data_IF_028111347290
#
_entry.id   IF_028111347290
#
_cell.length_a   1.000
_cell.length_b   1.000
_cell.length_c   1.000
_cell.angle_alpha   90.00
_cell.angle_beta   90.00
_cell.angle_gamma   90.00
#
_symmetry.space_group_name_H-M   'P 1'
#
loop_
_entity.id
_entity.type
_entity.pdbx_description
1 polymer ?
#
# COMPACT_ATOMS: atom_id res chain seq x y z
N UNK A 1 -42.33 -0.61 17.05
CA UNK A 1 -40.91 -0.81 16.53
C UNK A 1 -40.84 -2.06 15.54
N UNK A 2 -40.89 -1.38 14.45
CA UNK A 2 -41.02 -2.10 13.15
C UNK A 2 -39.30 -2.39 12.73
N UNK A 3 -38.88 -3.36 13.51
CA UNK A 3 -37.39 -3.62 12.48
C UNK A 3 -37.14 -4.42 11.33
N UNK A 4 -37.28 -3.84 10.00
CA UNK A 4 -37.33 -3.60 8.61
C UNK A 4 -36.62 -4.74 8.56
N UNK A 5 -36.75 -6.02 8.30
CA UNK A 5 -36.18 -7.09 7.85
C UNK A 5 -35.79 -6.74 6.34
N UNK A 6 -34.55 -6.46 5.84
CA UNK A 6 -33.96 -6.53 4.66
C UNK A 6 -34.63 -7.78 3.82
N UNK A 7 -35.80 -7.44 2.97
CA UNK A 7 -35.90 -8.80 2.20
C UNK A 7 -34.71 -9.72 1.82
N UNK A 8 -34.45 -11.22 2.12
CA UNK A 8 -33.67 -12.02 1.56
C UNK A 8 -33.59 -11.92 0.07
N UNK A 9 -34.80 -11.42 -0.83
CA UNK A 9 -34.61 -11.25 -2.30
C UNK A 9 -33.20 -9.90 -2.23
N UNK A 10 -33.64 -9.16 -1.38
CA UNK A 10 -32.11 -7.56 -1.70
C UNK A 10 -31.15 -8.57 -1.44
N UNK A 11 -30.90 -9.25 -0.72
CA UNK A 11 -29.28 -9.73 -0.35
C UNK A 11 -29.18 -10.79 -1.47
N UNK A 12 -30.30 -10.79 -2.04
CA UNK A 12 -29.82 -12.16 -2.72
C UNK A 12 -29.62 -11.73 -4.09
N UNK A 13 -30.02 -10.30 -4.35
CA UNK A 13 -29.61 -9.87 -5.72
C UNK A 13 -28.19 -8.95 -5.84
N UNK A 14 -27.90 -8.32 -3.99
CA UNK A 14 -26.41 -7.81 -4.44
C UNK A 14 -25.42 -9.09 -4.14
N UNK A 15 -25.67 -10.44 -3.80
CA UNK A 15 -24.97 -11.46 -3.86
C UNK A 15 -24.49 -11.84 -5.19
N UNK A 16 -25.43 -12.03 -6.44
CA UNK A 16 -25.39 -12.17 -7.26
C UNK A 16 -24.88 -11.18 -9.01
N UNK A 17 -24.88 -9.94 -8.14
CA UNK A 17 -24.51 -9.02 -8.81
C UNK A 17 -22.46 -8.66 -9.08
N UNK A 18 -22.02 -10.13 -8.07
CA UNK A 18 -21.00 -10.06 -7.91
C UNK A 18 -20.10 -11.06 -8.42
N UNK A 19 -20.76 -11.81 -9.20
CA UNK A 19 -20.84 -12.73 -9.77
C UNK A 19 -20.27 -13.02 -11.39
N UNK A 20 -20.31 -11.81 -12.57
CA UNK A 20 -20.44 -12.39 -13.88
C UNK A 20 -19.15 -11.67 -14.23
N UNK A 21 -18.65 -10.91 -13.44
CA UNK A 21 -16.94 -10.66 -14.44
C UNK A 21 -16.24 -11.85 -14.50
N UNK A 22 -16.46 -12.82 -15.26
CA UNK A 22 -15.27 -14.06 -15.74
C UNK A 22 -15.03 -12.83 -17.07
N UNK A 23 -14.00 -12.06 -17.04
CA UNK A 23 -13.43 -11.32 -17.73
C UNK A 23 -11.82 -12.69 -17.95
N UNK A 24 -12.26 -13.19 -18.42
CA UNK A 24 -11.17 -14.44 -19.12
C UNK A 24 -10.72 -14.09 -20.34
N UNK A 25 -9.82 -13.72 -20.08
CA UNK A 25 -8.69 -13.36 -21.37
C UNK A 25 -9.06 -14.03 -22.68
N UNK A 26 -9.33 -13.75 -23.80
CA UNK A 26 -10.10 -14.56 -24.55
C UNK A 26 -8.82 -14.80 -26.01
N UNK A 27 -8.26 -13.37 -25.79
CA UNK A 27 -7.20 -13.12 -26.81
C UNK A 27 -5.67 -13.89 -26.33
N UNK A 28 -4.80 -14.24 -27.26
CA UNK A 28 -3.39 -14.88 -27.19
C UNK A 28 -2.48 -13.98 -26.11
N UNK A 29 -3.03 -12.33 -26.97
CA UNK A 29 -1.97 -11.13 -26.07
C UNK A 29 -2.48 -10.54 -24.67
N UNK A 30 -4.03 -10.77 -24.78
CA UNK A 30 -4.36 -10.90 -23.46
C UNK A 30 -3.63 -11.84 -22.26
N UNK A 31 -4.20 -13.28 -22.81
CA UNK A 31 -3.13 -14.34 -21.60
C UNK A 31 -2.41 -14.01 -21.65
N UNK A 32 -1.21 -13.43 -22.47
CA UNK A 32 0.45 -13.22 -22.20
C UNK A 32 0.32 -12.11 -21.03
N UNK A 33 -0.49 -11.09 -21.26
CA UNK A 33 -0.55 -9.74 -20.24
C UNK A 33 -1.01 -9.94 -19.36
N UNK A 34 -2.14 -11.14 -18.75
CA UNK A 34 -2.09 -11.71 -17.39
C UNK A 34 -1.07 -11.71 -17.09
N UNK A 35 -0.72 -12.85 -17.50
CA UNK A 35 0.93 -13.75 -16.90
C UNK A 35 1.75 -12.49 -16.18
N UNK A 36 2.15 -11.40 -17.13
CA UNK A 36 3.57 -10.72 -16.95
C UNK A 36 2.63 -9.80 -15.97
N UNK A 37 1.26 -9.17 -15.74
CA UNK A 37 0.92 -8.14 -14.47
C UNK A 37 0.59 -8.79 -13.40
N UNK A 38 0.39 -10.53 -13.35
CA UNK A 38 0.28 -10.93 -12.19
C UNK A 38 1.77 -11.03 -11.64
N UNK A 39 2.90 -11.09 -12.34
CA UNK A 39 4.58 -11.17 -11.60
C UNK A 39 4.41 -9.62 -11.51
N UNK A 40 4.58 -8.87 -12.04
CA UNK A 40 5.00 -7.15 -11.95
C UNK A 40 3.75 -6.80 -10.27
N UNK A 41 2.90 -7.21 -10.22
CA UNK A 41 2.28 -7.08 -9.19
C UNK A 41 2.13 -7.52 -8.12
N UNK A 42 2.81 -8.72 -7.79
CA UNK A 42 3.64 -9.12 -6.59
C UNK A 42 4.66 -8.71 -6.48
N UNK A 43 5.68 -8.20 -7.45
CA UNK A 43 6.59 -7.28 -7.34
C UNK A 43 6.05 -5.80 -6.50
N UNK A 44 5.39 -4.97 -6.89
CA UNK A 44 5.04 -3.91 -6.27
C UNK A 44 4.42 -4.56 -5.56
N UNK A 45 3.68 -5.30 -5.00
CA UNK A 45 2.85 -5.79 -3.90
C UNK A 45 4.14 -5.57 -2.56
N UNK A 46 4.90 -6.68 -2.56
CA UNK A 46 6.21 -6.46 -1.84
C UNK A 46 6.90 -5.30 -1.57
N UNK A 47 7.48 -4.27 -2.50
CA UNK A 47 7.80 -3.43 -2.50
C UNK A 47 7.22 -2.09 -1.33
N UNK A 48 5.83 -2.45 -1.73
CA UNK A 48 4.84 -1.65 -1.13
C UNK A 48 4.51 -2.09 0.47
N UNK A 49 4.97 -3.34 0.89
CA UNK A 49 4.60 -4.22 1.86
C UNK A 49 6.02 -2.99 2.98
N UNK A 50 7.00 -3.76 2.00
CA UNK A 50 8.60 -3.38 2.77
C UNK A 50 8.85 -1.98 3.25
N UNK A 51 8.08 -0.77 1.97
CA UNK A 51 8.27 0.42 2.81
C UNK A 51 7.02 1.05 3.80
N UNK A 52 6.20 0.11 3.84
CA UNK A 52 4.67 0.14 5.02
C UNK A 52 5.81 -0.35 6.19
N UNK A 53 6.29 -1.27 6.51
CA UNK A 53 7.21 -2.25 7.65
C UNK A 53 8.27 -1.16 7.81
N UNK A 54 9.13 -0.35 7.01
CA UNK A 54 9.84 0.44 7.40
C UNK A 54 9.32 2.14 7.83
N UNK A 55 8.23 2.31 7.55
CA UNK A 55 7.16 3.31 8.13
C UNK A 55 7.07 2.98 9.80
N UNK A 56 6.35 1.73 9.93
CA UNK A 56 5.86 1.23 11.45
C UNK A 56 6.99 1.37 12.26
N UNK A 57 8.04 0.41 11.76
CA UNK A 57 9.32 0.53 12.50
C UNK A 57 9.70 1.87 12.55
N UNK A 58 9.85 3.18 11.85
CA UNK A 58 9.87 4.44 12.07
C UNK A 58 9.13 4.78 13.44
N UNK A 59 7.90 4.45 13.12
CA UNK A 59 6.49 5.10 13.91
C UNK A 59 6.84 4.77 15.60
N UNK A 60 6.92 2.95 15.04
CA UNK A 60 7.51 2.51 16.50
C UNK A 60 8.97 3.55 17.36
N UNK A 61 9.90 3.68 16.47
CA UNK A 61 10.61 4.32 17.37
C UNK A 61 10.87 5.80 17.64
N UNK A 62 9.74 6.31 17.61
CA UNK A 62 9.56 7.67 17.43
C UNK A 62 8.32 7.40 18.98
N UNK A 63 7.88 6.63 18.77
CA UNK A 63 7.39 6.45 20.35
C UNK A 63 7.81 6.16 21.54
N UNK A 64 8.44 5.41 21.32
CA UNK A 64 9.72 4.66 22.24
C UNK A 64 10.85 5.81 22.63
N UNK A 65 10.71 7.40 21.99
CA UNK A 65 11.21 7.99 22.47
C UNK A 65 13.34 7.83 22.24
N UNK A 66 13.16 6.86 21.70
CA UNK A 66 14.40 6.72 21.21
C UNK A 66 15.02 6.87 19.94
N UNK A 67 15.95 8.20 19.98
CA UNK A 67 16.38 9.20 19.15
C UNK A 67 17.41 8.44 18.43
N UNK A 68 18.34 7.60 18.66
CA UNK A 68 19.65 6.34 17.78
C UNK A 68 18.67 5.66 17.06
N UNK A 69 17.29 5.42 17.98
CA UNK A 69 16.90 4.24 16.95
C UNK A 69 16.43 4.80 15.82
N UNK A 70 15.88 5.99 16.41
CA UNK A 70 14.11 6.57 14.51
C UNK A 70 15.34 7.19 13.95
N UNK A 71 16.52 7.65 14.19
CA UNK A 71 17.67 8.31 13.09
C UNK A 71 18.21 6.96 12.27
N UNK A 72 18.38 5.65 12.83
CA UNK A 72 18.79 4.44 12.06
C UNK A 72 17.54 4.27 11.42
N UNK A 73 16.34 4.21 11.90
CA UNK A 73 14.84 4.24 11.00
C UNK A 73 15.02 4.98 9.93
N UNK A 74 15.27 6.05 10.17
CA UNK A 74 14.58 7.13 9.61
C UNK A 74 16.30 6.88 8.27
N UNK A 75 17.23 6.57 8.51
CA UNK A 75 18.34 6.55 7.40
C UNK A 75 17.29 5.50 6.11
N UNK A 76 17.26 4.19 6.89
CA UNK A 76 16.57 3.14 5.98
C UNK A 76 15.21 3.73 5.29
N UNK A 77 14.42 4.05 5.79
CA UNK A 77 13.22 4.70 5.59
C UNK A 77 13.40 5.69 4.42
N UNK A 78 13.80 6.30 4.31
CA UNK A 78 14.58 7.36 3.34
C UNK A 78 14.90 6.99 1.93
N UNK A 79 15.99 5.47 1.90
CA UNK A 79 16.67 5.12 0.87
C UNK A 79 15.35 4.44 0.37
N UNK A 80 14.34 3.61 1.27
CA UNK A 80 13.15 2.77 0.37
C UNK A 80 12.14 3.84 0.13
N UNK A 81 11.86 4.58 0.41
CA UNK A 81 11.05 6.11 -0.01
C UNK A 81 11.86 6.36 -1.42
N UNK A 82 12.88 6.60 -1.62
CA UNK A 82 13.40 6.87 -2.79
C UNK A 82 13.38 5.96 -3.85
N UNK A 83 13.45 4.21 -3.71
CA UNK A 83 13.58 3.53 -4.20
C UNK A 83 12.32 2.80 -4.64
N UNK A 84 11.21 3.52 -4.25
CA UNK A 84 9.81 2.87 -4.43
C UNK A 84 9.58 4.51 -5.50
N UNK A 85 10.27 5.84 -5.65
CA UNK A 85 9.86 6.26 -6.74
C UNK A 85 10.31 6.18 -7.60
N UNK A 86 11.52 5.75 -7.39
CA UNK A 86 12.29 5.30 -8.86
C UNK A 86 11.57 4.09 -10.10
N UNK A 87 10.96 2.92 -8.86
CA UNK A 87 10.31 2.12 -9.44
C UNK A 87 9.10 2.29 -9.94
N UNK A 88 8.88 3.80 -9.34
CA UNK A 88 7.33 4.27 -10.24
C UNK A 88 6.28 3.47 -9.34
N UNK A 89 6.51 3.36 -7.64
CA UNK A 89 5.45 2.74 -7.02
C UNK A 89 4.84 3.70 -6.22
N UNK A 90 5.40 5.10 -6.09
CA UNK A 90 4.80 5.91 -5.56
C UNK A 90 5.40 7.13 -6.62
N UNK A 91 4.16 8.17 -6.71
CA UNK A 91 4.98 9.69 -7.48
C UNK A 91 5.99 10.25 -6.46
N UNK A 92 7.14 10.86 -7.70
CA UNK A 92 7.92 11.81 -6.62
C UNK A 92 7.23 12.97 -5.80
N UNK A 93 6.49 13.91 -5.92
CA UNK A 93 5.94 14.85 -5.39
C UNK A 93 5.77 14.41 -3.92
N UNK A 94 4.74 12.50 -4.12
CA UNK A 94 4.63 11.95 -2.61
C UNK A 94 5.86 11.52 -2.18
N UNK A 95 6.98 11.33 -2.49
CA UNK A 95 7.88 10.66 -1.90
C UNK A 95 8.51 12.39 -1.21
N UNK A 96 8.91 13.02 -1.77
CA UNK A 96 9.30 14.44 -1.52
C UNK A 96 8.30 14.95 0.22
N UNK A 97 7.38 14.83 -0.33
CA UNK A 97 5.98 15.28 1.18
C UNK A 97 6.07 13.89 2.04
N UNK A 98 6.48 12.79 1.84
CA UNK A 98 6.49 11.66 3.05
C UNK A 98 8.38 11.71 3.69
N UNK A 99 8.95 12.18 3.00
CA UNK A 99 10.49 12.57 3.54
C UNK A 99 10.32 13.90 4.34
N UNK A 100 9.97 15.09 3.56
CA UNK A 100 9.25 16.19 4.76
C UNK A 100 8.33 16.08 6.01
N UNK A 101 7.33 15.13 5.96
CA UNK A 101 7.12 14.59 7.32
C UNK A 101 7.77 13.71 8.31
N UNK A 102 8.61 12.80 7.90
CA UNK A 102 9.26 12.26 8.63
C UNK A 102 10.75 12.48 9.41
N UNK A 103 11.22 14.17 8.82
CA UNK A 103 12.00 14.84 8.76
C UNK A 103 11.50 15.77 10.40
N UNK A 104 10.10 16.08 9.94
CA UNK A 104 9.30 16.83 11.07
C UNK A 104 9.08 16.18 12.33
N UNK A 105 8.98 14.78 11.93
CA UNK A 105 8.65 14.03 12.93
C UNK A 105 10.10 13.95 13.80
N UNK A 106 11.02 13.57 13.58
CA UNK A 106 12.20 13.11 13.88
C UNK A 106 12.68 14.55 14.37
N UNK A 107 12.52 15.90 13.71
CA UNK A 107 12.91 17.04 14.50
C UNK A 107 12.13 17.36 15.59
N UNK A 108 10.71 17.13 16.04
CA UNK A 108 10.09 16.95 16.98
C UNK A 108 10.33 15.83 18.51
N UNK A 109 11.30 15.23 17.71
CA UNK A 109 11.62 14.23 19.18
C UNK A 109 13.20 15.10 19.44
N UNK A 110 13.81 16.42 19.07
CA UNK A 110 14.56 17.17 19.83
C UNK A 110 14.59 17.90 20.67
#
# INVERSE_FOLDING_TARGET
MARGTLSARCVLFLITRKGRYTDLPNIKSAKKRVKITKTKALRNKSERTMLKTATKKFDAAVASGDRAAAQEAYSVLVKRVDRAAVHGIIHTNCAARKKSQFTKKLQAMA
#
